data_IF_609480467992
#
_entry.id   IF_609480467992
#
_cell.length_a   1.000
_cell.length_b   1.000
_cell.length_c   1.000
_cell.angle_alpha   90.00
_cell.angle_beta   90.00
_cell.angle_gamma   90.00
#
_symmetry.space_group_name_H-M   'P 1'
#
loop_
_entity.id
_entity.type
_entity.pdbx_description
1 polymer ?
#
# COMPACT_ATOMS: atom_id res chain seq x y z
N UNK A 1 -0.80 -7.54 8.29
CA UNK A 1 0.33 -6.58 7.54
C UNK A 1 0.69 -7.63 5.98
N UNK A 2 0.92 -7.05 5.09
CA UNK A 2 1.45 -8.13 3.60
C UNK A 2 2.32 -7.21 2.98
N UNK A 3 2.93 -6.35 3.27
CA UNK A 3 4.14 -5.06 2.53
C UNK A 3 4.56 -4.56 3.52
N UNK A 4 5.68 -4.09 3.58
CA UNK A 4 6.61 -2.75 4.40
C UNK A 4 7.86 -2.36 4.17
N UNK A 5 7.97 -0.80 3.89
CA UNK A 5 9.08 -0.45 3.22
C UNK A 5 9.51 0.50 4.05
N UNK A 6 11.17 0.74 4.65
CA UNK A 6 11.56 2.03 4.81
C UNK A 6 11.89 3.22 3.90
N UNK A 7 11.83 4.48 4.19
CA UNK A 7 12.23 5.42 2.93
C UNK A 7 13.48 5.62 3.01
N UNK A 8 14.45 5.45 2.05
CA UNK A 8 15.49 5.37 1.99
C UNK A 8 16.00 7.41 2.34
N UNK A 9 17.36 7.28 3.29
CA UNK A 9 17.54 8.26 3.61
C UNK A 9 16.16 9.26 4.48
N UNK A 10 15.43 8.51 4.52
CA UNK A 10 14.29 9.18 6.09
C UNK A 10 13.96 8.13 6.58
N UNK A 11 14.70 7.16 7.39
CA UNK A 11 13.79 6.00 7.87
C UNK A 11 12.78 5.98 9.07
N UNK A 12 12.45 7.35 9.35
CA UNK A 12 11.30 7.76 10.11
C UNK A 12 10.16 7.63 9.09
N UNK A 13 9.98 7.57 7.85
CA UNK A 13 9.07 6.98 7.00
C UNK A 13 9.37 5.88 6.65
N UNK A 14 7.93 5.35 6.72
CA UNK A 14 7.42 3.98 6.95
C UNK A 14 6.13 4.09 6.16
N UNK A 15 6.19 3.26 4.91
CA UNK A 15 5.02 2.53 4.20
C UNK A 15 4.50 1.38 5.10
N UNK A 16 2.92 0.77 4.83
CA UNK A 16 2.23 -0.18 4.77
C UNK A 16 1.62 -0.83 3.86
N UNK A 17 1.58 -1.80 3.76
CA UNK A 17 0.34 -2.21 2.81
C UNK A 17 -0.25 -3.29 3.81
N UNK A 18 -1.84 -2.99 3.85
CA UNK A 18 -2.74 -3.84 4.53
C UNK A 18 -3.55 -4.35 3.78
N UNK A 19 -3.70 -5.81 3.76
CA UNK A 19 -4.92 -6.46 3.06
C UNK A 19 -5.69 -7.58 4.43
N UNK A 20 -7.32 -7.80 4.36
CA UNK A 20 -7.63 -8.41 5.47
C UNK A 20 -7.43 -9.79 4.00
N UNK A 21 -8.29 -10.72 4.65
CA UNK A 21 -9.02 -11.92 4.40
C UNK A 21 -10.60 -12.15 4.74
N UNK A 22 -10.95 -11.19 4.65
CA UNK A 22 -12.88 -11.15 5.15
C UNK A 22 -13.55 -12.01 4.07
N UNK A 23 -14.32 -12.62 4.54
CA UNK A 23 -15.27 -13.24 3.78
C UNK A 23 -16.36 -12.25 3.90
N UNK A 24 -17.24 -11.63 3.35
CA UNK A 24 -17.76 -10.62 3.18
C UNK A 24 -19.58 -11.73 3.70
N UNK A 25 -20.37 -10.81 3.87
CA UNK A 25 -21.61 -12.00 4.32
C UNK A 25 -22.04 -13.04 4.13
N UNK A 26 -22.20 -12.47 2.35
CA UNK A 26 -23.01 -13.51 1.05
C UNK A 26 -22.02 -14.70 0.86
N UNK A 27 -21.03 -14.92 1.93
CA UNK A 27 -20.10 -16.18 1.64
C UNK A 27 -18.72 -15.83 0.33
N UNK A 28 -18.86 -14.39 -0.15
CA UNK A 28 -18.01 -14.32 -0.97
C UNK A 28 -16.44 -13.99 -0.45
N UNK A 29 -15.53 -13.74 -1.13
CA UNK A 29 -14.12 -13.08 -0.66
C UNK A 29 -14.15 -12.03 -1.00
N UNK A 30 -14.09 -10.74 0.05
CA UNK A 30 -13.77 -9.24 0.01
C UNK A 30 -12.28 -9.35 -0.54
N UNK A 31 -12.81 -8.78 -2.11
CA UNK A 31 -11.30 -8.77 -3.24
C UNK A 31 -11.24 -6.93 -2.68
N UNK A 32 -11.67 -6.01 -2.27
CA UNK A 32 -11.41 -4.91 -1.86
C UNK A 32 -10.93 -4.48 -0.36
N UNK A 33 -10.35 -5.23 0.41
CA UNK A 33 -9.99 -5.32 1.51
C UNK A 33 -8.77 -4.85 1.66
N UNK A 34 -7.93 -4.23 0.94
CA UNK A 34 -6.69 -3.56 0.99
C UNK A 34 -6.73 -2.02 1.27
N UNK A 35 -5.71 -1.56 1.97
CA UNK A 35 -5.39 -0.43 2.14
C UNK A 35 -3.57 -0.25 2.22
N UNK A 36 -3.25 1.63 2.47
CA UNK A 36 -1.88 1.80 2.35
C UNK A 36 -2.16 2.76 3.96
N UNK A 37 -1.11 2.49 5.02
CA UNK A 37 -0.65 3.51 5.86
C UNK A 37 0.61 3.86 5.94
N UNK A 38 0.77 5.24 6.27
CA UNK A 38 2.09 5.69 6.05
C UNK A 38 2.21 6.45 7.95
N UNK A 39 3.72 5.85 8.63
CA UNK A 39 4.17 6.48 8.96
C UNK A 39 5.18 7.59 8.91
N UNK A 40 5.61 8.73 9.49
CA UNK A 40 6.48 9.62 10.28
C UNK A 40 7.34 9.28 11.08
N UNK A 41 6.93 8.92 12.08
CA UNK A 41 7.55 8.91 13.27
C UNK A 41 7.92 7.63 13.52
N UNK A 42 9.08 6.70 12.91
CA UNK A 42 9.37 5.57 12.96
C UNK A 42 8.41 4.53 13.53
N UNK A 43 7.08 4.86 12.98
CA UNK A 43 6.04 3.67 12.91
C UNK A 43 5.39 3.99 14.55
N UNK A 44 5.56 4.86 15.19
CA UNK A 44 5.10 5.13 16.82
C UNK A 44 3.19 5.54 16.42
N UNK A 45 3.21 6.40 15.53
CA UNK A 45 1.85 6.69 14.96
C UNK A 45 1.83 6.38 13.15
N UNK A 46 0.74 5.73 12.69
CA UNK A 46 0.16 5.67 11.44
C UNK A 46 -1.49 5.97 11.30
N UNK A 47 -1.43 6.60 9.63
CA UNK A 47 -2.39 7.40 9.07
C UNK A 47 -2.73 6.23 7.65
N UNK A 48 -4.08 6.13 7.62
CA UNK A 48 -4.65 5.63 6.40
C UNK A 48 -4.11 6.98 5.38
N UNK A 49 -3.42 6.40 4.46
CA UNK A 49 -3.34 7.55 3.17
C UNK A 49 -4.07 7.10 1.91
N UNK A 50 -4.77 5.71 1.92
CA UNK A 50 -5.72 5.42 0.50
C UNK A 50 -7.05 4.66 0.52
N UNK A 51 -8.27 5.03 0.22
CA UNK A 51 -9.22 4.43 0.37
C UNK A 51 -8.61 2.80 0.42
N UNK A 52 -9.78 2.28 0.22
CA UNK A 52 -10.23 0.95 -0.47
C UNK A 52 -9.43 -0.04 -1.31
N UNK A 53 -8.61 0.05 -1.72
CA UNK A 53 -8.07 -0.81 -2.79
C UNK A 53 -8.07 -2.63 -2.99
N UNK A 54 -8.11 -2.60 -4.13
CA UNK A 54 -7.70 -4.34 -3.58
C UNK A 54 -6.13 -5.14 -3.33
N UNK A 55 -6.61 -5.84 -2.57
CA UNK A 55 -5.25 -6.85 -1.90
C UNK A 55 -3.88 -5.57 -2.08
N UNK A 56 -3.22 -5.24 -1.54
CA UNK A 56 -1.53 -4.86 -1.89
C UNK A 56 -0.74 -5.76 -1.57
N UNK A 57 -0.19 -5.90 -2.75
CA UNK A 57 0.84 -7.11 -2.99
C UNK A 57 2.53 -6.32 -2.70
N UNK A 58 2.39 -5.42 -2.85
CA UNK A 58 4.08 -4.84 -2.09
C UNK A 58 3.80 -3.19 -2.75
N UNK A 59 4.76 -2.57 -1.55
CA UNK A 59 5.22 -1.50 -1.49
C UNK A 59 6.20 -1.52 -1.86
N UNK A 60 7.03 0.07 -2.26
CA UNK A 60 8.14 0.77 -2.50
C UNK A 60 8.11 2.02 -2.30
N UNK A 61 9.78 2.79 -1.92
CA UNK A 61 10.01 3.85 -2.30
C UNK A 61 10.81 3.89 -3.23
N UNK A 62 10.97 4.73 -3.89
CA UNK A 62 12.13 5.45 -4.85
C UNK A 62 13.23 5.16 -4.22
N UNK A 63 14.60 5.08 -4.91
CA UNK A 63 16.07 4.66 -4.30
C UNK A 63 16.51 6.57 -4.07
N UNK A 64 15.55 7.48 -4.65
CA UNK A 64 15.64 8.92 -4.27
C UNK A 64 14.44 9.33 -3.59
N UNK A 65 14.49 8.53 -2.74
CA UNK A 65 12.99 9.28 -2.00
C UNK A 65 13.11 10.51 -0.97
N UNK A 66 14.64 10.72 -0.65
CA UNK A 66 15.05 11.87 0.10
C UNK A 66 14.86 13.04 -0.49
N UNK A 67 14.78 13.17 -2.17
CA UNK A 67 14.56 14.41 -3.22
C UNK A 67 13.39 14.17 -4.08
N UNK A 68 13.19 13.08 -4.47
CA UNK A 68 11.68 12.75 -5.12
C UNK A 68 10.39 12.69 -4.38
N UNK A 69 10.37 12.04 -2.89
CA UNK A 69 9.51 11.77 -2.37
C UNK A 69 8.28 11.02 -3.30
N UNK A 70 8.89 10.22 -3.95
CA UNK A 70 8.29 8.89 -4.95
C UNK A 70 7.70 7.64 -4.52
N UNK A 71 6.81 7.20 -4.30
CA UNK A 71 6.50 5.17 -3.65
C UNK A 71 5.58 5.11 -4.73
N UNK A 72 5.57 3.53 -4.54
CA UNK A 72 4.46 2.54 -5.45
C UNK A 72 4.00 1.65 -4.41
N UNK A 73 2.80 1.39 -4.74
CA UNK A 73 1.87 -0.03 -4.31
C UNK A 73 1.42 -0.40 -5.46
N UNK A 74 1.68 -1.71 -5.24
CA UNK A 74 0.81 -2.53 -6.45
C UNK A 74 0.31 -3.52 -6.11
N UNK A 75 -1.66 -3.70 -6.40
CA UNK A 75 -2.41 -4.48 -6.04
C UNK A 75 -2.92 -5.75 -6.46
N UNK A 76 -3.72 -6.20 -6.23
CA UNK A 76 -4.51 -7.22 -7.42
C UNK A 76 -5.42 -8.16 -6.15
N UNK A 77 -6.29 -8.92 -6.90
CA UNK A 77 -6.53 -9.86 -6.05
C UNK A 77 -6.41 -11.44 -7.09
N UNK A 78 -6.52 -13.06 -6.87
CA UNK A 78 -5.98 -13.67 -7.47
C UNK A 78 -7.09 -13.98 -8.60
N UNK A 79 -6.86 -13.76 -9.82
CA UNK A 79 -7.78 -14.00 -11.28
C UNK A 79 -7.08 -15.33 -11.70
N UNK A 80 -7.87 -15.65 -12.75
CA UNK A 80 -7.60 -17.16 -13.38
C UNK A 80 -6.73 -17.06 -14.17
N UNK A 81 -5.84 -15.73 -14.15
CA UNK A 81 -4.58 -15.85 -15.40
C UNK A 81 -3.48 -14.78 -14.61
N UNK A 82 -3.26 -14.77 -13.19
CA UNK A 82 -2.60 -13.97 -12.34
C UNK A 82 -3.41 -12.88 -11.65
N UNK A 83 -3.14 -11.70 -11.79
CA UNK A 83 -3.45 -10.91 -10.71
C UNK A 83 -4.85 -9.88 -11.44
N UNK A 84 -5.95 -9.93 -10.62
CA UNK A 84 -6.56 -9.25 -11.47
C UNK A 84 -7.02 -8.21 -10.57
N UNK A 85 -7.84 -7.23 -10.75
CA UNK A 85 -8.97 -5.91 -10.53
C UNK A 85 -8.01 -5.41 -9.55
N UNK A 86 -6.97 -4.79 -9.83
CA UNK A 86 -5.90 -4.85 -9.25
C UNK A 86 -5.01 -3.46 -10.20
N UNK A 87 -3.73 -2.98 -9.83
CA UNK A 87 -3.11 -2.25 -10.52
C UNK A 87 -2.02 -1.06 -10.12
N UNK A 88 -0.58 -0.94 -10.36
CA UNK A 88 -0.01 -0.17 -9.71
C UNK A 88 -0.21 1.06 -9.46
N UNK A 89 -0.46 2.31 -8.35
CA UNK A 89 -0.70 3.26 -7.77
C UNK A 89 1.11 4.01 -7.41
N UNK A 90 1.20 5.50 -7.99
CA UNK A 90 1.76 6.07 -7.97
C UNK A 90 1.79 7.09 -6.87
N UNK A 91 2.62 7.76 -5.69
CA UNK A 91 2.76 8.50 -5.00
C UNK A 91 4.13 9.45 -5.38
N UNK A 92 3.72 11.27 -5.61
CA UNK A 92 4.81 12.14 -6.06
C UNK A 92 4.87 12.88 -4.43
N UNK A 93 4.57 12.60 -3.36
CA UNK A 93 4.26 13.78 -2.26
C UNK A 93 4.64 13.06 -0.97
N UNK A 94 5.04 11.97 -1.16
CA UNK A 94 5.69 11.35 0.13
C UNK A 94 4.90 10.14 0.87
N UNK A 95 3.82 9.51 0.05
CA UNK A 95 2.98 8.94 -0.23
C UNK A 95 1.88 9.19 0.52
N UNK A 96 1.34 10.22 0.12
CA UNK A 96 0.03 11.01 0.89
C UNK A 96 -1.09 11.29 0.27
N UNK A 97 -0.90 10.88 -1.21
CA UNK A 97 -1.89 10.88 -2.43
C UNK A 97 -1.53 10.21 -2.96
N UNK A 98 -2.27 9.47 -4.10
CA UNK A 98 -1.90 7.84 -4.94
C UNK A 98 -2.86 7.97 -6.09
N UNK A 99 -2.33 7.99 -7.05
CA UNK A 99 -2.67 7.65 -8.44
C UNK A 99 -2.31 7.14 -9.07
#
# INVERSE_FOLDING_TARGET
MRALAVAPGDPETLLVGTSFFETRIDGEPDEHDGNLQLSTDGGQTWRAVSGRLARVRGVAFSPGFATDRTAFAATGTPGEHGLADGGVYRSTDGGLNWT
#
